data_IF_160853762105
#
_entry.id   IF_160853762105
#
_cell.length_a   1.000
_cell.length_b   1.000
_cell.length_c   1.000
_cell.angle_alpha   90.00
_cell.angle_beta   90.00
_cell.angle_gamma   90.00
#
_symmetry.space_group_name_H-M   'P 1'
#
loop_
_entity.id
_entity.type
_entity.pdbx_description
1 polymer ?
#
# COMPACT_ATOMS: atom_id res chain seq x y z
N UNK A 1 -42.78 29.01 -21.61
CA UNK A 1 -41.59 29.10 -19.88
C UNK A 1 -41.27 27.40 -19.84
N UNK A 2 -39.59 27.91 -20.37
CA UNK A 2 -38.88 26.62 -19.89
C UNK A 2 -38.86 25.72 -18.58
N UNK A 3 -39.06 24.34 -18.54
CA UNK A 3 -39.10 23.61 -17.45
C UNK A 3 -38.04 22.48 -18.07
N UNK A 4 -36.45 23.21 -18.20
CA UNK A 4 -35.29 22.63 -18.33
C UNK A 4 -35.31 21.41 -16.99
N UNK A 5 -35.05 20.32 -17.93
CA UNK A 5 -34.69 19.13 -16.32
C UNK A 5 -33.48 19.41 -16.26
N UNK A 6 -32.76 19.39 -15.05
CA UNK A 6 -31.85 19.90 -14.33
C UNK A 6 -31.32 18.56 -13.58
N UNK A 7 -32.06 17.35 -14.24
CA UNK A 7 -31.92 15.89 -13.49
C UNK A 7 -31.03 15.07 -14.60
N UNK A 8 -29.90 15.51 -14.98
CA UNK A 8 -29.13 14.61 -16.57
C UNK A 8 -27.69 14.93 -15.63
N UNK A 9 -27.50 15.23 -14.79
CA UNK A 9 -25.35 15.20 -14.48
C UNK A 9 -25.32 14.51 -12.91
N UNK A 10 -26.10 13.22 -12.57
CA UNK A 10 -25.84 12.91 -11.52
C UNK A 10 -24.85 11.58 -12.07
N UNK A 11 -23.47 11.69 -12.37
CA UNK A 11 -22.60 11.06 -12.75
C UNK A 11 -22.68 9.76 -11.50
N UNK A 12 -22.92 8.49 -12.79
CA UNK A 12 -23.01 7.16 -11.66
C UNK A 12 -22.01 7.35 -10.58
N UNK A 13 -22.31 7.57 -9.13
CA UNK A 13 -21.33 7.05 -8.18
C UNK A 13 -20.60 5.26 -8.08
N UNK A 14 -19.12 6.09 -8.52
CA UNK A 14 -18.35 4.67 -9.09
C UNK A 14 -18.77 4.04 -8.00
N UNK A 15 -19.08 2.48 -8.10
CA UNK A 15 -19.43 1.65 -7.33
C UNK A 15 -18.12 0.96 -6.70
N UNK A 16 -18.34 0.65 -5.39
CA UNK A 16 -16.82 0.25 -4.61
C UNK A 16 -16.00 -0.28 -5.30
N UNK A 17 -16.44 -1.56 -5.39
CA UNK A 17 -16.10 -2.34 -6.19
C UNK A 17 -15.04 -1.84 -7.71
N UNK A 18 -15.76 -1.04 -8.34
CA UNK A 18 -14.85 0.03 -9.74
C UNK A 18 -13.99 0.85 -8.96
N UNK A 19 -13.86 1.35 -8.00
CA UNK A 19 -12.92 2.55 -7.43
C UNK A 19 -11.76 1.75 -6.20
N UNK A 20 -12.21 -0.08 -6.45
CA UNK A 20 -11.05 -0.70 -5.60
C UNK A 20 -9.75 -0.54 -6.65
N UNK A 21 -9.94 -1.20 -8.00
CA UNK A 21 -8.48 -0.88 -8.59
C UNK A 21 -7.89 0.37 -8.79
N UNK A 22 -8.41 1.79 -9.06
CA UNK A 22 -8.19 2.73 -8.84
C UNK A 22 -7.51 2.86 -7.52
N UNK A 23 -7.57 2.48 -6.08
CA UNK A 23 -7.15 3.08 -5.13
C UNK A 23 -6.19 2.03 -5.05
N UNK A 24 -6.06 1.12 -5.83
CA UNK A 24 -5.38 -0.46 -5.07
C UNK A 24 -3.82 -0.24 -6.06
N UNK A 25 -4.07 0.57 -7.31
CA UNK A 25 -2.81 0.48 -8.67
C UNK A 25 -2.28 1.59 -7.90
N UNK A 26 -2.34 2.50 -7.61
CA UNK A 26 -0.77 3.62 -7.54
C UNK A 26 -0.31 2.60 -5.98
N UNK A 27 -0.43 1.71 -5.04
CA UNK A 27 -0.09 1.38 -3.94
C UNK A 27 0.70 0.51 -4.36
N UNK A 28 0.22 -0.79 -5.14
CA UNK A 28 0.88 -1.60 -5.95
C UNK A 28 2.01 -1.18 -6.61
N UNK A 29 1.91 -0.08 -7.60
CA UNK A 29 2.86 0.60 -8.43
C UNK A 29 4.13 1.41 -7.21
N UNK A 30 3.57 1.91 -5.72
CA UNK A 30 4.91 2.12 -5.28
C UNK A 30 5.40 1.41 -4.60
N UNK A 31 4.61 0.30 -4.06
CA UNK A 31 5.14 -1.08 -3.48
C UNK A 31 6.60 -1.99 -4.50
N UNK A 32 6.10 -1.64 -5.66
CA UNK A 32 7.19 -2.60 -6.73
C UNK A 32 8.46 -1.33 -6.90
N UNK A 33 8.02 -0.07 -6.79
CA UNK A 33 9.32 0.56 -7.48
C UNK A 33 9.90 0.83 -6.25
N UNK A 34 9.93 0.73 -5.13
CA UNK A 34 10.62 0.67 -3.75
C UNK A 34 11.03 -0.33 -3.83
N UNK A 35 10.64 -2.00 -3.96
CA UNK A 35 11.05 -3.40 -3.93
C UNK A 35 12.62 -3.08 -4.80
N UNK A 36 12.07 -2.78 -6.23
CA UNK A 36 13.16 -2.25 -7.16
C UNK A 36 14.67 -1.50 -6.13
N UNK A 37 14.17 -0.27 -6.39
CA UNK A 37 14.98 0.44 -5.55
C UNK A 37 15.81 -0.21 -4.48
N UNK A 38 15.26 -0.71 -3.38
CA UNK A 38 15.80 -1.49 -1.92
C UNK A 38 16.76 -2.51 -2.94
N UNK A 39 16.46 -3.31 -4.07
CA UNK A 39 17.12 -4.40 -4.59
C UNK A 39 18.88 -3.91 -5.00
N UNK A 40 18.77 -2.61 -5.77
CA UNK A 40 19.43 -1.46 -6.41
C UNK A 40 20.74 -0.73 -5.39
N UNK A 41 19.96 -0.26 -4.34
CA UNK A 41 20.87 0.13 -3.48
C UNK A 41 19.77 0.01 -2.02
N UNK A 42 20.45 -0.82 -0.97
CA UNK A 42 19.23 -1.13 0.26
C UNK A 42 19.33 0.67 1.39
N UNK A 43 18.22 0.70 1.56
CA UNK A 43 18.40 2.32 2.18
C UNK A 43 16.99 1.72 3.29
N UNK A 44 17.19 2.25 4.83
CA UNK A 44 16.04 2.21 5.74
C UNK A 44 15.10 3.22 5.64
N UNK A 45 15.17 4.21 4.40
CA UNK A 45 13.94 5.26 4.13
C UNK A 45 13.58 4.25 2.75
N UNK A 46 14.17 3.45 1.78
CA UNK A 46 13.31 2.69 0.77
C UNK A 46 12.64 1.75 1.79
N UNK A 47 12.75 0.80 2.40
CA UNK A 47 12.47 -0.07 3.71
C UNK A 47 11.31 0.70 4.19
N UNK A 48 10.98 1.89 4.62
CA UNK A 48 10.61 2.69 5.25
C UNK A 48 9.27 2.37 4.18
N UNK A 49 9.18 2.89 2.89
CA UNK A 49 8.61 3.55 2.43
C UNK A 49 7.35 2.22 1.75
N UNK A 50 8.31 1.15 1.10
CA UNK A 50 7.53 -0.14 0.98
C UNK A 50 6.70 -0.76 2.26
N UNK A 51 7.24 -0.36 3.49
CA UNK A 51 6.24 -0.93 4.96
C UNK A 51 5.49 0.07 4.79
N UNK A 52 5.22 1.05 4.19
CA UNK A 52 4.04 2.29 4.36
C UNK A 52 2.70 1.82 3.26
N UNK A 53 3.52 0.97 2.25
CA UNK A 53 2.83 0.89 0.76
C UNK A 53 1.95 -0.09 1.28
N UNK A 54 2.84 -1.31 1.92
CA UNK A 54 2.02 -2.81 2.22
C UNK A 54 0.78 -2.75 3.34
N UNK A 55 1.35 -1.56 3.77
CA UNK A 55 0.45 -1.38 5.14
C UNK A 55 -0.76 -0.51 4.50
N UNK A 56 -0.75 0.17 3.81
CA UNK A 56 -1.65 0.64 3.01
C UNK A 56 -2.55 -0.19 2.30
N UNK A 57 -1.90 -1.19 1.32
CA UNK A 57 -2.58 -2.05 0.76
C UNK A 57 -2.97 -2.92 1.87
N UNK A 58 -3.17 -3.68 2.75
CA UNK A 58 -3.42 -4.39 4.00
C UNK A 58 -4.91 -3.76 4.24
N UNK A 59 -4.69 -2.34 4.86
CA UNK A 59 -5.93 -1.53 5.11
C UNK A 59 -6.98 -1.37 4.15
N UNK A 60 -6.56 -1.16 2.57
CA UNK A 60 -7.91 -1.04 1.24
C UNK A 60 -8.49 -2.43 1.11
N UNK A 61 -7.41 -3.43 1.34
CA UNK A 61 -8.25 -5.00 1.53
C UNK A 61 -9.07 -5.50 2.41
N UNK A 62 -8.76 -4.79 3.80
CA UNK A 62 -9.90 -5.13 5.19
C UNK A 62 -11.11 -3.75 5.07
N UNK A 63 -11.07 -2.84 4.10
CA UNK A 63 -11.74 -2.27 4.37
C UNK A 63 -12.89 -2.59 3.06
N UNK A 64 -12.46 -3.42 2.61
CA UNK A 64 -13.38 -4.18 1.24
C UNK A 64 -13.83 -5.30 0.76
N UNK A 65 -13.08 -6.10 2.43
CA UNK A 65 -13.54 -7.53 3.02
C UNK A 65 -15.11 -7.64 2.61
N UNK A 66 -15.88 -7.02 2.81
CA UNK A 66 -17.14 -7.31 2.69
C UNK A 66 -17.83 -7.77 0.82
N UNK A 67 -16.72 -7.23 -0.01
CA UNK A 67 -17.25 -7.39 -0.92
C UNK A 67 -16.12 -8.39 -1.92
N UNK A 68 -15.25 -8.85 -1.08
CA UNK A 68 -13.94 -10.04 -0.97
C UNK A 68 -14.47 -11.13 -0.56
N UNK A 69 -13.85 -12.08 -1.56
CA UNK A 69 -14.07 -13.95 -0.79
C UNK A 69 -12.89 -13.51 0.54
N UNK A 70 -14.04 -14.32 1.32
CA UNK A 70 -12.82 -14.32 2.96
C UNK A 70 -11.83 -14.93 3.01
N UNK A 71 -11.70 -15.79 2.18
CA UNK A 71 -10.37 -16.74 2.22
C UNK A 71 -9.27 -16.05 1.61
N UNK A 72 -9.31 -15.21 0.37
CA UNK A 72 -8.53 -14.57 -0.50
C UNK A 72 -8.18 -13.07 0.21
N UNK A 73 -9.32 -12.48 0.78
CA UNK A 73 -8.65 -11.32 1.87
C UNK A 73 -8.20 -11.49 3.10
N UNK A 74 -8.13 -13.00 3.32
CA UNK A 74 -7.48 -13.43 4.39
C UNK A 74 -6.27 -13.40 4.28
N UNK A 75 -5.88 -14.50 3.28
CA UNK A 75 -4.77 -14.87 2.67
C UNK A 75 -3.81 -13.34 2.11
N UNK A 76 -4.31 -12.87 1.13
CA UNK A 76 -3.82 -11.15 0.82
C UNK A 76 -3.20 -10.28 1.56
N UNK A 77 -4.08 -10.23 2.87
CA UNK A 77 -3.80 -9.28 4.19
C UNK A 77 -2.78 -10.01 4.82
N UNK A 78 -2.57 -11.55 5.21
CA UNK A 78 -0.90 -11.97 5.52
C UNK A 78 0.11 -12.12 5.11
N UNK A 79 -0.28 -11.79 3.43
CA UNK A 79 1.05 -11.96 2.68
C UNK A 79 1.27 -10.18 2.69
N UNK A 80 0.51 -9.00 2.82
CA UNK A 80 1.29 -7.89 2.54
C UNK A 80 1.77 -7.74 4.65
N UNK A 81 1.12 -8.22 5.50
CA UNK A 81 1.73 -8.56 6.95
C UNK A 81 2.90 -8.93 6.65
N UNK A 82 3.23 -9.72 6.40
CA UNK A 82 4.50 -10.60 6.20
C UNK A 82 5.98 -10.39 5.65
N UNK A 83 5.29 -9.23 4.60
CA UNK A 83 6.26 -8.30 3.68
C UNK A 83 6.52 -7.48 4.31
N UNK A 84 5.88 -6.67 5.40
CA UNK A 84 5.96 -5.45 5.69
C UNK A 84 6.52 -5.65 7.27
N UNK A 85 6.48 -6.73 7.96
CA UNK A 85 6.96 -6.86 9.13
C UNK A 85 8.49 -7.72 8.70
N UNK A 86 9.07 -8.22 7.60
CA UNK A 86 10.28 -8.69 6.83
C UNK A 86 10.78 -7.48 6.87
N UNK A 87 10.82 -6.14 5.67
CA UNK A 87 10.91 -5.13 5.63
C UNK A 87 11.23 -4.55 6.79
N UNK A 88 10.39 -4.76 7.88
CA UNK A 88 10.98 -3.87 8.86
C UNK A 88 11.87 -4.71 10.00
N UNK A 89 12.25 -5.73 10.38
CA UNK A 89 13.87 -6.09 10.59
C UNK A 89 14.87 -6.17 9.85
N UNK A 90 14.50 -5.90 8.61
CA UNK A 90 16.04 -5.23 7.66
C UNK A 90 16.12 -4.24 8.22
N UNK A 91 15.16 -3.02 7.79
CA UNK A 91 15.37 -1.57 8.44
C UNK A 91 15.89 -1.39 10.17
N UNK A 92 15.55 -2.71 10.94
CA UNK A 92 16.29 -2.24 11.94
C UNK A 92 17.88 -2.45 12.33
N UNK A 93 17.94 -3.34 10.89
CA UNK A 93 19.77 -3.49 11.02
C UNK A 93 20.62 -2.29 10.32
N UNK A 94 19.85 -1.45 9.37
CA UNK A 94 19.97 -0.79 8.36
C UNK A 94 20.96 0.39 9.63
N UNK A 95 19.28 0.61 10.63
CA UNK A 95 19.37 1.33 11.60
C UNK A 95 20.80 1.50 12.42
N UNK A 96 20.66 -0.02 13.14
CA UNK A 96 21.57 -0.62 13.87
C UNK A 96 23.09 -0.20 13.24
N UNK A 97 23.32 -0.33 12.41
CA UNK A 97 24.33 -0.06 11.61
C UNK A 97 24.96 1.14 11.62
N UNK A 98 24.09 2.41 11.36
CA UNK A 98 24.30 3.27 10.83
C UNK A 98 24.56 4.35 12.81
N UNK A 99 24.00 3.62 13.11
CA UNK A 99 24.50 4.18 15.17
C UNK A 99 25.59 3.79 15.30
N UNK A 100 26.16 2.43 15.06
CA UNK A 100 27.45 1.97 15.17
C UNK A 100 28.61 2.86 14.82
N UNK A 101 28.22 2.99 13.25
CA UNK A 101 29.39 4.14 12.02
C UNK A 101 29.65 5.21 13.01
N UNK A 102 28.03 5.92 14.00
CA UNK A 102 28.30 7.29 14.35
C UNK A 102 28.95 6.88 15.82
N UNK A 103 29.20 6.33 16.12
CA UNK A 103 30.00 5.80 17.47
C UNK A 103 31.48 5.68 17.51
N UNK A 104 31.64 5.46 16.26
CA UNK A 104 33.46 5.61 16.01
C UNK A 104 34.19 6.57 15.13
N UNK A 105 33.04 7.71 15.20
CA UNK A 105 33.63 8.94 15.14
C UNK A 105 34.19 10.13 16.52
#
# INVERSE_FOLDING_TARGET
MSHGDLNQLALPEPSAVAAFGTLAEPLVAEALAQADAIVRAPSAEGLHQLRVALRRLRSLWWSYRPLLDAGENSRQRELFKSLADTAGKARDYDILIELLQLQRE
#
